data_IF_888960726304
#
_entry.id   IF_888960726304
#
_cell.length_a   1.000
_cell.length_b   1.000
_cell.length_c   1.000
_cell.angle_alpha   90.00
_cell.angle_beta   90.00
_cell.angle_gamma   90.00
#
_symmetry.space_group_name_H-M   'P 1'
#
loop_
_entity.id
_entity.type
_entity.pdbx_description
1 polymer ?
#
# COMPACT_ATOMS: atom_id res chain seq x y z
N UNK A 1 7.35 17.97 31.98
CA UNK A 1 7.82 17.82 32.38
C UNK A 1 6.88 16.60 32.06
N UNK A 2 6.38 16.29 31.93
CA UNK A 2 5.35 15.44 31.95
C UNK A 2 5.37 14.95 30.63
N UNK A 3 5.92 15.58 29.61
CA UNK A 3 5.33 14.62 28.84
C UNK A 3 5.74 13.48 28.59
N UNK A 4 6.56 12.96 28.90
CA UNK A 4 7.38 12.03 28.49
C UNK A 4 6.88 10.96 29.08
N UNK A 5 5.79 10.87 29.08
CA UNK A 5 5.30 9.86 28.89
C UNK A 5 4.92 9.40 28.40
N UNK A 6 4.63 9.78 27.32
CA UNK A 6 3.58 9.73 26.35
C UNK A 6 4.40 9.02 25.59
N UNK A 7 5.23 8.42 25.76
CA UNK A 7 5.73 7.11 25.01
C UNK A 7 5.87 6.65 25.05
N UNK A 8 5.66 5.96 26.23
CA UNK A 8 5.72 5.02 26.67
C UNK A 8 4.36 4.43 25.82
N UNK A 9 3.59 4.92 25.56
CA UNK A 9 2.39 4.83 25.36
C UNK A 9 3.06 3.93 23.76
N UNK A 10 3.17 4.04 23.22
CA UNK A 10 3.28 3.11 22.07
C UNK A 10 3.86 1.92 22.37
N UNK A 11 4.61 1.54 22.67
CA UNK A 11 5.24 0.81 22.83
C UNK A 11 4.42 -0.31 22.67
N UNK A 12 3.75 -0.46 23.38
CA UNK A 12 2.95 -1.66 23.28
C UNK A 12 2.19 -2.15 22.17
N UNK A 13 2.75 -2.00 21.48
CA UNK A 13 1.95 -2.47 20.67
C UNK A 13 2.64 -3.81 20.18
N UNK A 14 2.65 -3.51 20.21
CA UNK A 14 3.40 -4.44 19.70
C UNK A 14 3.17 -5.96 19.69
N UNK A 15 3.14 -5.42 20.66
CA UNK A 15 3.00 -7.16 20.44
C UNK A 15 2.93 -8.12 19.80
N UNK A 16 1.96 -8.42 19.23
CA UNK A 16 1.58 -9.15 18.57
C UNK A 16 2.11 -9.26 17.52
N UNK A 17 2.91 -8.94 16.77
CA UNK A 17 3.42 -9.53 15.96
C UNK A 17 3.36 -10.50 15.90
N UNK A 18 3.63 -11.62 16.08
CA UNK A 18 3.63 -12.96 15.95
C UNK A 18 2.97 -13.21 14.47
N UNK A 19 2.52 -12.80 14.05
CA UNK A 19 2.23 -12.84 13.39
C UNK A 19 2.98 -13.01 12.19
N UNK A 20 3.82 -13.04 12.09
CA UNK A 20 5.24 -12.66 11.37
C UNK A 20 5.56 -12.09 10.21
N UNK A 21 4.75 -12.78 9.24
CA UNK A 21 4.99 -12.28 8.26
C UNK A 21 4.12 -10.92 7.62
N UNK A 22 3.70 -10.80 8.06
CA UNK A 22 2.77 -8.92 7.88
C UNK A 22 3.04 -7.84 8.48
N UNK A 23 3.52 -6.98 8.53
CA UNK A 23 3.80 -5.76 9.13
C UNK A 23 2.80 -4.35 8.48
N UNK A 24 2.08 -3.61 9.57
CA UNK A 24 0.96 -2.63 8.68
C UNK A 24 1.71 -1.57 9.25
N UNK A 25 1.96 -0.26 7.94
CA UNK A 25 1.99 0.83 8.58
C UNK A 25 1.10 2.08 7.63
N UNK A 26 0.88 2.91 8.05
CA UNK A 26 0.62 4.16 7.34
C UNK A 26 1.31 4.68 6.51
N UNK A 27 1.07 4.74 5.37
CA UNK A 27 2.47 5.70 4.41
C UNK A 27 1.80 6.35 3.84
N UNK A 28 2.46 7.30 3.28
CA UNK A 28 1.76 8.45 1.98
C UNK A 28 2.89 7.82 1.18
N UNK A 29 2.17 7.51 -0.16
CA UNK A 29 2.88 7.06 -1.48
C UNK A 29 2.35 7.80 -2.43
N UNK A 30 3.56 8.04 -2.95
CA UNK A 30 3.05 8.59 -5.05
C UNK A 30 3.28 7.96 -6.06
N UNK A 31 2.43 7.77 -6.70
CA UNK A 31 2.67 7.04 -8.50
C UNK A 31 1.76 6.82 -9.13
N UNK A 32 1.73 6.65 -10.10
CA UNK A 32 1.00 6.65 -11.38
C UNK A 32 0.06 5.33 -11.26
N UNK A 33 -1.28 5.52 -11.50
CA UNK A 33 -1.87 4.57 -11.08
C UNK A 33 -2.07 3.66 -12.18
N UNK A 34 -2.02 2.50 -12.21
CA UNK A 34 -2.26 1.32 -13.56
C UNK A 34 -2.88 0.34 -12.85
N UNK A 35 -3.76 0.00 -14.28
CA UNK A 35 -4.90 -0.82 -14.17
C UNK A 35 -3.76 -2.29 -14.98
N UNK A 36 -3.73 -3.71 -14.04
CA UNK A 36 -3.43 -4.56 -14.15
C UNK A 36 -3.93 -5.65 -14.36
N UNK A 37 -3.54 -6.79 -14.43
CA UNK A 37 -4.19 -7.70 -14.59
C UNK A 37 -5.68 -8.04 -15.96
N UNK A 38 -6.74 -8.96 -15.69
CA UNK A 38 -7.20 -8.84 -16.91
C UNK A 38 -8.79 -8.39 -16.58
N UNK A 39 -9.65 -8.82 -17.56
CA UNK A 39 -11.38 -8.48 -17.08
C UNK A 39 -11.54 -9.33 -16.26
N UNK A 40 -11.73 -10.55 -16.01
CA UNK A 40 -12.06 -11.20 -15.10
C UNK A 40 -10.86 -11.01 -13.87
N UNK A 41 -9.87 -10.62 -13.55
CA UNK A 41 -9.19 -10.58 -12.28
C UNK A 41 -8.56 -8.84 -12.50
N UNK A 42 -9.19 -8.10 -11.96
CA UNK A 42 -8.53 -6.57 -12.90
C UNK A 42 -7.44 -6.30 -11.09
N UNK A 43 -6.32 -5.68 -11.20
CA UNK A 43 -5.84 -5.03 -10.04
C UNK A 43 -5.14 -3.88 -10.26
N UNK A 44 -5.41 -2.94 -9.62
CA UNK A 44 -5.11 -1.64 -10.01
C UNK A 44 -3.51 -1.66 -8.76
N UNK A 45 -2.65 -1.49 -9.70
CA UNK A 45 -1.19 -1.01 -9.23
C UNK A 45 -0.67 0.28 -9.17
N UNK A 46 -0.09 0.60 -8.00
CA UNK A 46 0.59 2.69 -7.58
C UNK A 46 1.99 2.32 -7.85
N UNK A 47 2.37 2.67 -9.34
CA UNK A 47 3.62 2.28 -9.51
C UNK A 47 4.43 3.88 -9.50
N UNK A 48 5.45 3.87 -8.36
CA UNK A 48 6.41 4.78 -7.46
C UNK A 48 7.27 4.74 -8.13
N UNK A 49 8.86 5.04 -8.07
CA UNK A 49 10.16 5.35 -8.33
C UNK A 49 10.61 4.33 -7.47
N UNK A 50 10.99 3.03 -7.90
CA UNK A 50 11.72 2.65 -7.26
C UNK A 50 10.80 1.32 -6.43
N UNK A 51 9.71 1.29 -6.50
CA UNK A 51 8.33 0.90 -5.65
C UNK A 51 7.05 0.50 -6.56
N UNK A 52 6.57 -0.54 -6.15
CA UNK A 52 5.03 -0.34 -6.55
C UNK A 52 4.10 -1.06 -5.56
N UNK A 53 3.04 -0.46 -5.73
CA UNK A 53 2.23 -1.18 -4.31
C UNK A 53 0.68 -1.38 -4.92
N UNK A 54 0.17 -3.12 -4.97
CA UNK A 54 -0.75 -3.36 -5.02
C UNK A 54 -2.19 -2.82 -3.68
N UNK A 55 -2.93 -2.59 -5.15
CA UNK A 55 -4.11 -1.71 -4.09
C UNK A 55 -5.24 -2.81 -4.15
N UNK A 56 -5.63 -3.25 -2.96
CA UNK A 56 -6.78 -4.54 -2.51
C UNK A 56 -8.04 -4.51 -2.96
N UNK A 57 -8.48 -5.46 -3.80
CA UNK A 57 -9.56 -5.44 -4.10
C UNK A 57 -10.66 -4.63 -3.94
N UNK A 58 -10.73 -3.96 -2.74
CA UNK A 58 -11.83 -3.68 -1.81
C UNK A 58 -11.86 -2.11 -2.21
N UNK A 59 -10.47 -1.91 -2.53
CA UNK A 59 -10.30 -0.02 -3.06
C UNK A 59 -10.37 0.10 -4.02
N UNK A 60 -10.27 -0.87 -5.47
CA UNK A 60 -10.08 -0.22 -6.50
C UNK A 60 -11.02 0.66 -6.84
N UNK A 61 -12.70 1.19 -6.76
CA UNK A 61 -13.14 1.78 -7.11
C UNK A 61 -12.69 2.85 -7.15
N UNK A 62 -11.90 3.80 -5.80
CA UNK A 62 -11.70 4.78 -5.52
C UNK A 62 -10.55 5.10 -6.35
N UNK A 63 -9.97 4.11 -7.32
CA UNK A 63 -8.93 4.56 -8.00
C UNK A 63 -9.51 4.38 -9.33
N UNK A 64 -10.02 3.55 -9.98
CA UNK A 64 -10.50 2.89 -11.24
C UNK A 64 -10.51 4.18 -11.79
N UNK A 65 -11.21 5.63 -11.85
CA UNK A 65 -11.38 6.66 -12.46
C UNK A 65 -9.70 7.34 -12.88
N UNK A 66 -8.88 7.13 -12.23
CA UNK A 66 -7.33 7.57 -11.86
C UNK A 66 -6.77 7.29 -12.93
N UNK A 67 -6.66 6.18 -13.66
CA UNK A 67 -5.73 5.46 -14.44
C UNK A 67 -4.58 6.83 -15.33
N UNK A 68 -3.58 6.02 -15.45
CA UNK A 68 -2.55 7.09 -15.71
C UNK A 68 -2.50 8.26 -15.62
N UNK A 69 -3.03 8.72 -14.07
CA UNK A 69 -2.47 9.70 -13.39
C UNK A 69 -1.74 9.28 -12.36
N UNK A 70 -1.30 10.21 -11.50
CA UNK A 70 -0.20 10.49 -10.54
C UNK A 70 -0.86 10.93 -9.52
N UNK A 71 -1.17 10.36 -8.67
CA UNK A 71 -1.57 10.45 -7.47
C UNK A 71 -0.70 10.64 -6.00
N UNK A 72 -0.62 11.13 -5.07
CA UNK A 72 -0.25 11.15 -3.86
C UNK A 72 -1.87 10.63 -2.57
N UNK A 73 -1.30 9.78 -1.92
CA UNK A 73 -2.47 8.78 -1.09
C UNK A 73 -1.84 8.54 0.25
N UNK A 74 -2.58 8.50 0.93
CA UNK A 74 -2.18 8.01 2.49
C UNK A 74 -3.10 6.93 2.18
N UNK A 75 -2.46 5.73 2.97
CA UNK A 75 -3.02 4.52 3.30
C UNK A 75 -2.45 3.35 4.00
N UNK A 76 -2.84 2.36 4.45
CA UNK A 76 -2.50 1.05 5.39
C UNK A 76 -1.68 0.30 4.21
N UNK A 77 0.21 0.30 4.52
CA UNK A 77 0.64 -0.76 3.72
C UNK A 77 1.16 -1.80 4.35
N UNK A 78 0.45 -2.68 3.84
CA UNK A 78 1.01 -4.10 4.16
C UNK A 78 2.48 -4.98 3.53
N UNK A 79 3.07 -5.37 4.20
CA UNK A 79 3.82 -5.92 2.92
C UNK A 79 3.71 -7.19 3.43
N UNK A 80 3.87 -8.71 2.19
CA UNK A 80 3.58 -9.60 2.45
C UNK A 80 4.26 -10.84 2.16
N UNK A 81 5.35 -11.28 2.44
CA UNK A 81 5.88 -12.60 1.87
C UNK A 81 5.48 -13.68 0.58
N UNK A 82 5.75 -13.28 -0.46
CA UNK A 82 5.01 -14.55 -1.21
C UNK A 82 6.67 -15.66 -1.33
N UNK A 83 5.07 -17.24 -1.28
CA UNK A 83 5.87 -18.31 -1.09
C UNK A 83 5.68 -19.06 -2.03
N UNK A 84 6.73 -20.03 -3.03
CA UNK A 84 6.42 -20.57 -3.75
C UNK A 84 5.63 -21.77 -3.43
N UNK A 85 5.49 -22.97 -3.79
CA UNK A 85 4.40 -24.09 -3.54
C UNK A 85 5.55 -25.07 -2.34
N UNK A 86 6.49 -24.81 -2.54
CA UNK A 86 7.83 -25.67 -2.03
C UNK A 86 8.15 -24.51 -0.50
N UNK A 87 7.69 -23.97 -0.65
CA UNK A 87 8.18 -23.16 0.55
C UNK A 87 9.28 -22.13 0.43
N UNK A 88 9.89 -21.82 -0.49
CA UNK A 88 10.39 -21.08 -0.63
C UNK A 88 10.08 -19.41 -0.96
N UNK A 89 11.05 -18.68 -0.49
CA UNK A 89 10.18 -17.24 -0.42
C UNK A 89 10.40 -16.66 -2.15
N UNK A 90 9.10 -16.31 -3.06
CA UNK A 90 9.40 -15.47 -3.93
C UNK A 90 9.30 -13.70 -3.84
N UNK A 91 9.57 -13.21 -2.97
CA UNK A 91 9.82 -11.93 -2.83
C UNK A 91 8.72 -11.58 -1.70
N UNK A 92 8.26 -10.13 -1.80
CA UNK A 92 7.49 -9.62 -1.22
C UNK A 92 6.82 -8.46 -2.05
N UNK A 93 5.37 -8.57 -0.96
CA UNK A 93 4.18 -7.82 -2.24
C UNK A 93 4.30 -6.47 -1.29
N UNK A 94 3.75 -5.16 -1.43
CA UNK A 94 2.88 -4.11 -0.89
C UNK A 94 2.09 -4.36 -1.26
N UNK A 95 0.80 -4.30 0.16
CA UNK A 95 -0.43 -4.22 -0.56
C UNK A 95 -0.82 -2.59 0.30
N UNK A 96 -1.96 -1.98 -0.57
CA UNK A 96 -2.15 -1.01 0.16
C UNK A 96 -3.88 -0.92 0.54
N UNK A 97 -4.40 -0.62 1.30
CA UNK A 97 -5.65 -0.89 2.21
C UNK A 97 -6.43 0.98 2.40
N UNK A 98 -7.56 0.86 2.89
CA UNK A 98 -8.04 2.50 3.55
C UNK A 98 -6.96 3.56 3.06
N UNK A 99 -7.76 3.50 1.88
CA UNK A 99 -6.71 4.52 0.74
C UNK A 99 -7.15 5.95 0.70
N UNK A 100 -6.54 6.60 0.90
CA UNK A 100 -7.62 8.32 1.19
C UNK A 100 -6.55 8.93 0.33
N UNK A 101 -7.35 9.22 -0.89
CA UNK A 101 -6.49 10.11 -1.81
C UNK A 101 -6.49 11.72 -1.55
N UNK A 102 -4.62 12.20 -1.71
CA UNK A 102 -4.55 13.45 -0.89
C UNK A 102 -4.33 14.18 -2.14
N UNK A 103 -4.34 14.21 -3.39
CA UNK A 103 -3.57 14.38 -4.30
C UNK A 103 -3.72 14.34 -5.31
N UNK A 104 -4.09 14.93 -6.90
CA UNK A 104 -4.06 13.92 -7.94
C UNK A 104 -3.69 14.91 -8.81
N UNK A 105 -2.33 14.35 -9.64
CA UNK A 105 -1.78 15.56 -10.69
C UNK A 105 -2.59 15.23 -11.74
N UNK A 106 -3.12 16.37 -12.41
CA UNK A 106 -3.60 16.30 -13.85
C UNK A 106 -2.96 15.82 -15.19
N UNK A 107 -3.14 14.80 -15.55
CA UNK A 107 -2.42 14.77 -17.15
C UNK A 107 -2.15 16.16 -17.56
N UNK A 108 -0.86 16.16 -18.37
CA UNK A 108 -0.39 17.20 -18.91
C UNK A 108 0.31 16.67 -20.26
N UNK A 109 -0.32 16.98 -21.38
CA UNK A 109 0.17 16.38 -22.61
C UNK A 109 1.47 17.41 -22.68
N UNK A 110 2.18 16.54 -23.42
CA UNK A 110 3.71 17.16 -23.62
C UNK A 110 3.41 18.28 -24.63
#
# INVERSE_FOLDING_TARGET
>A
MLFLLCMAAMLPAQGNRDQGSEETAVVQVTGTVRLVGNANFPQIVISGSGAQWYVVTEEINKLRDLQHRTVTVEAEETVRELRYANGRSAGFRRELRNIRIISVEEYTSP
#
